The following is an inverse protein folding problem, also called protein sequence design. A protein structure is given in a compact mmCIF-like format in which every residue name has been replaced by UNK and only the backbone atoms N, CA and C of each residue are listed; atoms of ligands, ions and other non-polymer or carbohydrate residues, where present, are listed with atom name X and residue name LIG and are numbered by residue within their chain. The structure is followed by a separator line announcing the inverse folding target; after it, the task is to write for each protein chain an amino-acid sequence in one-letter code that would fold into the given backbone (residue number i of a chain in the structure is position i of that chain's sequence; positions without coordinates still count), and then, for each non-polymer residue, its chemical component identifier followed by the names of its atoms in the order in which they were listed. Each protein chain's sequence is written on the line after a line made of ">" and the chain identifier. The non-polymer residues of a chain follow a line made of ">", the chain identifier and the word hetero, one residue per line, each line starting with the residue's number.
data_IF_410410688745
#
_entry.id   IF_410410688745
#
_cell.length_a   1.000
_cell.length_b   1.000
_cell.length_c   1.000
_cell.angle_alpha   90.00
_cell.angle_beta   90.00
_cell.angle_gamma   90.00
#
_symmetry.space_group_name_H-M   'P 1'
#
loop_
_entity.id
_entity.type
_entity.pdbx_description
1 polymer ?
#
# COMPACT_ATOMS: atom_id res chain seq x y z
N UNK A 1 28.53 14.64 55.51
CA UNK A 1 27.51 15.07 56.70
C UNK A 1 26.00 15.21 56.61
N UNK A 2 25.25 14.09 55.67
CA UNK A 2 25.01 12.92 56.55
C UNK A 2 23.59 13.35 56.63
N UNK A 3 22.45 12.50 56.36
CA UNK A 3 22.47 11.34 55.68
C UNK A 3 20.73 11.83 54.86
N UNK A 4 20.47 10.78 54.15
CA UNK A 4 19.88 10.04 53.45
C UNK A 4 17.82 10.10 54.53
N UNK A 5 17.03 10.32 53.18
CA UNK A 5 15.92 9.69 53.70
C UNK A 5 15.28 9.24 52.15
N UNK A 6 14.70 8.24 51.34
CA UNK A 6 13.89 7.40 50.68
C UNK A 6 12.66 8.38 50.20
N UNK A 7 12.57 9.05 49.22
CA UNK A 7 11.54 9.69 48.58
C UNK A 7 10.88 9.06 47.54
N UNK A 8 10.41 7.48 47.60
CA UNK A 8 9.63 6.51 46.43
C UNK A 8 8.54 6.85 46.16
N UNK A 9 8.74 8.15 44.82
CA UNK A 9 7.45 8.76 44.19
C UNK A 9 6.51 7.13 43.72
N UNK A 10 5.18 6.58 44.63
CA UNK A 10 4.29 5.91 43.94
C UNK A 10 3.18 6.43 43.46
N UNK A 11 3.58 6.19 42.15
CA UNK A 11 2.19 6.71 41.11
C UNK A 11 1.20 5.57 41.23
N UNK A 12 0.23 5.70 42.01
CA UNK A 12 -1.18 5.32 42.42
C UNK A 12 -1.22 5.08 40.90
N UNK A 13 -1.00 3.44 40.28
CA UNK A 13 -2.62 2.84 39.35
C UNK A 13 -3.18 2.69 39.82
N UNK A 14 -4.50 2.67 38.89
CA UNK A 14 -5.59 2.71 39.66
C UNK A 14 -6.29 0.83 38.99
N UNK A 15 -6.28 -0.04 39.95
CA UNK A 15 -6.18 -1.37 39.83
C UNK A 15 -8.04 -1.26 39.49
N UNK A 16 -8.22 -0.57 38.24
CA UNK A 16 -9.41 -1.50 37.17
C UNK A 16 -9.34 -1.75 36.30
N UNK A 17 -8.87 -2.76 36.34
CA UNK A 17 -8.75 -3.88 34.77
C UNK A 17 -8.83 -5.36 35.34
N UNK A 18 -9.66 -5.63 35.42
CA UNK A 18 -10.40 -7.31 36.08
C UNK A 18 -11.77 -6.84 36.60
N UNK A 19 -12.50 -6.95 35.23
CA UNK A 19 -14.10 -7.50 35.42
C UNK A 19 -14.67 -6.92 33.86
N UNK A 20 -14.44 -7.78 32.70
CA UNK A 20 -14.80 -7.62 31.09
C UNK A 20 -14.93 -9.40 30.71
N UNK A 21 -14.70 -10.73 31.33
CA UNK A 21 -15.24 -11.76 31.07
C UNK A 21 -16.58 -11.75 31.14
N UNK A 22 -17.42 -11.84 30.40
CA UNK A 22 -19.02 -12.31 30.39
C UNK A 22 -19.88 -10.99 30.37
N UNK A 23 -20.74 -11.00 29.21
CA UNK A 23 -22.06 -10.30 29.03
C UNK A 23 -20.98 -8.89 28.11
N UNK A 24 -21.12 -8.97 27.00
CA UNK A 24 -21.50 -8.02 25.52
C UNK A 24 -22.07 -8.81 24.82
N UNK A 25 -23.68 -8.74 24.45
CA UNK A 25 -24.14 -9.18 23.62
C UNK A 25 -23.65 -8.98 22.12
N UNK A 26 -23.65 -9.85 21.75
CA UNK A 26 -23.67 -10.54 20.47
C UNK A 26 -24.13 -10.40 19.51
N UNK A 27 -24.20 -8.68 18.77
CA UNK A 27 -24.87 -8.73 17.56
C UNK A 27 -23.30 -8.58 16.83
N UNK A 28 -22.91 -9.40 16.28
CA UNK A 28 -21.69 -9.25 14.74
C UNK A 28 -22.12 -8.83 13.82
N UNK A 29 -21.74 -7.80 13.05
CA UNK A 29 -21.50 -7.08 11.91
C UNK A 29 -21.38 -8.39 10.51
N UNK A 30 -22.47 -8.87 10.12
CA UNK A 30 -22.47 -9.72 9.35
C UNK A 30 -22.47 -9.16 7.80
N UNK A 31 -21.03 -8.45 7.51
CA UNK A 31 -21.14 -7.65 6.18
C UNK A 31 -20.78 -8.98 5.24
N UNK A 32 -21.82 -9.81 4.86
CA UNK A 32 -22.26 -10.47 3.57
C UNK A 32 -22.12 -9.86 2.23
N UNK A 33 -20.38 -9.49 1.83
CA UNK A 33 -20.26 -9.09 0.85
C UNK A 33 -21.15 -10.21 -0.04
N UNK A 34 -22.54 -10.00 -1.00
CA UNK A 34 -22.53 -10.25 -2.12
C UNK A 34 -22.18 -9.64 -3.15
N UNK A 35 -21.20 -9.99 -3.90
CA UNK A 35 -20.50 -9.21 -5.36
C UNK A 35 -22.24 -9.86 -6.09
N UNK A 36 -22.40 -8.70 -6.66
CA UNK A 36 -23.41 -8.86 -8.06
C UNK A 36 -23.78 -9.64 -8.79
N UNK A 37 -24.59 -10.94 -8.47
CA UNK A 37 -25.14 -12.38 -8.71
C UNK A 37 -25.81 -11.46 -10.51
N UNK A 38 -24.34 -11.01 -11.35
CA UNK A 38 -25.26 -11.40 -12.76
C UNK A 38 -24.69 -12.96 -12.70
N UNK A 39 -25.54 -13.55 -13.58
CA UNK A 39 -26.06 -15.38 -13.80
C UNK A 39 -24.62 -15.71 -14.01
N UNK A 40 -23.70 -16.74 -13.29
CA UNK A 40 -23.41 -17.81 -13.89
C UNK A 40 -23.66 -18.98 -13.35
N UNK A 41 -23.87 -20.14 -13.91
CA UNK A 41 -24.10 -21.56 -13.21
C UNK A 41 -23.11 -22.08 -12.06
N UNK A 42 -23.42 -23.05 -11.05
CA UNK A 42 -23.09 -23.36 -9.71
C UNK A 42 -21.68 -24.13 -10.23
N UNK A 43 -20.45 -23.43 -10.44
CA UNK A 43 -19.09 -23.96 -10.48
C UNK A 43 -19.15 -23.83 -9.21
N UNK A 44 -19.31 -25.75 -8.44
CA UNK A 44 -18.69 -25.45 -7.40
C UNK A 44 -17.24 -25.23 -7.36
N UNK A 45 -17.27 -24.71 -6.04
CA UNK A 45 -15.78 -24.26 -5.25
C UNK A 45 -14.73 -24.88 -5.88
N UNK A 46 -13.97 -24.80 -5.95
CA UNK A 46 -12.37 -25.79 -6.18
C UNK A 46 -12.19 -25.97 -4.65
N UNK A 47 -11.78 -27.37 -4.49
CA UNK A 47 -11.30 -27.68 -3.10
C UNK A 47 -10.46 -27.14 -2.91
N UNK A 48 -10.05 -26.62 -1.66
CA UNK A 48 -9.31 -25.58 -0.93
C UNK A 48 -7.56 -26.07 -1.30
N UNK A 49 -7.36 -27.46 -1.38
CA UNK A 49 -6.12 -28.04 -1.57
C UNK A 49 -5.43 -27.82 -2.87
N UNK A 50 -6.34 -27.62 -3.63
CA UNK A 50 -6.08 -27.07 -5.06
C UNK A 50 -5.35 -25.10 -5.28
N UNK A 51 -5.99 -24.76 -4.80
CA UNK A 51 -5.90 -23.32 -4.80
C UNK A 51 -4.85 -22.84 -3.51
N UNK A 52 -4.47 -23.46 -2.51
CA UNK A 52 -3.72 -23.35 -1.67
C UNK A 52 -2.62 -23.44 -1.55
N UNK A 53 -2.12 -22.10 -0.42
CA UNK A 53 -0.52 -22.29 -1.02
C UNK A 53 0.43 -23.63 -0.88
N UNK A 54 1.45 -24.16 -1.17
CA UNK A 54 2.45 -25.20 -0.97
C UNK A 54 3.15 -25.31 0.83
N UNK A 55 2.54 -26.26 1.41
CA UNK A 55 3.14 -26.28 2.93
C UNK A 55 4.55 -25.40 3.29
N UNK A 56 5.69 -25.92 2.46
CA UNK A 56 6.90 -25.24 2.66
C UNK A 56 6.71 -23.61 3.26
N UNK A 57 5.73 -23.21 1.66
CA UNK A 57 5.68 -21.46 1.96
C UNK A 57 4.86 -20.97 3.32
N UNK A 58 3.70 -21.68 3.55
CA UNK A 58 2.91 -21.32 4.91
C UNK A 58 3.64 -21.26 6.15
N UNK A 59 4.53 -22.53 6.35
CA UNK A 59 5.34 -22.73 7.36
C UNK A 59 6.80 -21.67 7.48
N UNK A 60 7.09 -21.20 6.51
CA UNK A 60 8.07 -20.41 6.05
C UNK A 60 7.17 -19.03 6.64
N UNK A 61 5.63 -18.69 6.33
CA UNK A 61 5.63 -16.95 6.49
C UNK A 61 5.06 -17.41 7.99
N UNK A 62 4.94 -18.55 8.59
CA UNK A 62 4.01 -18.91 10.00
C UNK A 62 5.34 -18.50 10.94
N UNK A 63 6.72 -18.92 10.37
CA UNK A 63 7.66 -18.92 11.00
C UNK A 63 7.73 -16.98 11.20
N UNK A 64 7.83 -16.63 10.23
CA UNK A 64 8.77 -14.91 10.11
C UNK A 64 7.56 -14.21 10.74
N UNK A 65 6.42 -14.69 10.66
CA UNK A 65 5.21 -13.51 11.69
C UNK A 65 5.15 -14.13 13.34
N UNK A 66 5.70 -15.24 13.75
CA UNK A 66 6.29 -15.90 14.99
C UNK A 66 5.09 -16.31 15.03
N UNK A 67 4.39 -17.12 14.60
CA UNK A 67 2.84 -17.98 14.66
C UNK A 67 3.40 -19.05 16.00
N UNK A 68 2.18 -18.41 17.18
CA UNK A 68 2.01 -19.85 18.39
C UNK A 68 1.90 -21.51 17.67
N UNK A 69 1.19 -21.17 16.49
CA UNK A 69 0.09 -22.45 15.68
C UNK A 69 1.31 -23.32 14.86
N UNK A 70 0.95 -24.53 14.55
CA UNK A 70 2.01 -25.08 13.14
C UNK A 70 1.03 -25.26 12.12
N UNK A 71 1.46 -25.42 10.96
CA UNK A 71 0.42 -25.46 10.14
C UNK A 71 -0.68 -26.76 10.01
N UNK A 72 -0.08 -27.78 10.83
CA UNK A 72 -0.87 -28.66 11.06
C UNK A 72 -2.47 -28.39 11.41
N UNK A 73 -2.10 -27.77 12.87
CA UNK A 73 -2.95 -27.23 13.39
C UNK A 73 -4.18 -26.02 12.97
N UNK A 74 -3.25 -25.03 11.74
CA UNK A 74 -4.53 -24.61 11.00
C UNK A 74 -4.56 -24.89 10.20
N UNK A 75 -4.16 -25.50 9.27
CA UNK A 75 -5.07 -25.80 8.05
C UNK A 75 -6.50 -26.59 8.18
N UNK A 76 -6.85 -27.91 9.35
CA UNK A 76 -8.27 -27.87 9.85
C UNK A 76 -8.87 -26.15 9.81
N UNK A 77 -8.44 -25.73 10.15
CA UNK A 77 -9.59 -24.21 10.45
C UNK A 77 -9.16 -23.55 8.62
N UNK A 78 -8.62 -23.42 8.45
CA UNK A 78 -8.66 -22.97 6.97
C UNK A 78 -10.04 -23.65 6.21
N UNK A 79 -9.55 -25.14 6.27
CA UNK A 79 -10.97 -26.14 5.38
C UNK A 79 -12.10 -25.79 6.02
N UNK A 80 -11.89 -25.25 7.27
CA UNK A 80 -13.39 -25.28 7.68
C UNK A 80 -14.00 -24.18 7.36
N UNK A 81 -13.55 -22.66 7.89
CA UNK A 81 -13.54 -21.20 7.31
C UNK A 81 -14.17 -21.52 5.87
N UNK A 82 -13.25 -21.97 5.18
CA UNK A 82 -13.59 -22.10 3.21
C UNK A 82 -14.48 -22.88 2.92
N UNK A 83 -14.69 -23.91 4.01
CA UNK A 83 -16.67 -24.72 3.31
C UNK A 83 -17.44 -23.87 4.33
N UNK A 84 -17.73 -23.22 5.01
CA UNK A 84 -18.60 -22.21 5.52
C UNK A 84 -19.37 -21.39 4.64
N UNK A 85 -18.15 -20.67 3.80
CA UNK A 85 -18.69 -19.44 2.84
C UNK A 85 -18.99 -20.22 1.79
N UNK A 86 -19.41 -21.39 1.32
CA UNK A 86 -20.52 -21.57 0.37
C UNK A 86 -21.83 -22.12 1.54
N UNK A 87 -21.93 -22.99 2.50
CA UNK A 87 -22.67 -23.51 3.21
C UNK A 87 -23.94 -21.86 3.08
N UNK A 88 -23.46 -20.84 3.77
CA UNK A 88 -24.14 -19.45 4.07
C UNK A 88 -24.50 -19.65 5.42
N UNK A 89 -23.87 -20.81 6.41
CA UNK A 89 -24.10 -20.70 7.92
C UNK A 89 -23.24 -20.07 8.46
N UNK A 90 -22.99 -19.24 8.90
CA UNK A 90 -22.39 -19.15 9.44
C UNK A 90 -21.92 -20.38 10.99
N UNK A 91 -21.39 -21.09 10.95
CA UNK A 91 -20.74 -22.39 11.82
C UNK A 91 -20.73 -21.51 13.18
N UNK A 92 -21.45 -21.56 13.82
CA UNK A 92 -21.76 -21.12 15.63
C UNK A 92 -20.38 -22.30 16.14
N UNK A 93 -20.33 -23.24 15.32
CA UNK A 93 -19.21 -24.08 16.07
C UNK A 93 -18.07 -23.87 15.87
N UNK A 94 -17.52 -23.57 16.87
CA UNK A 94 -16.19 -23.45 17.61
C UNK A 94 -15.17 -23.92 16.84
N UNK A 95 -14.46 -22.49 16.24
CA UNK A 95 -13.26 -22.60 16.00
C UNK A 95 -12.55 -22.59 17.36
N UNK A 96 -11.78 -24.16 17.82
CA UNK A 96 -11.75 -24.42 19.28
C UNK A 96 -11.34 -23.62 19.68
N UNK A 97 -11.62 -23.48 21.02
CA UNK A 97 -11.14 -22.69 22.38
C UNK A 97 -9.32 -22.26 22.70
N UNK A 98 -8.92 -22.94 21.68
CA UNK A 98 -7.26 -23.04 21.55
C UNK A 98 -6.97 -22.06 20.96
N UNK A 99 -7.40 -21.67 19.43
CA UNK A 99 -7.21 -20.39 18.60
C UNK A 99 -7.91 -18.98 19.46
N UNK A 100 -6.67 -18.20 19.17
CA UNK A 100 -7.11 -16.67 19.45
C UNK A 100 -7.25 -16.00 18.08
N UNK A 101 -8.54 -14.80 18.32
CA UNK A 101 -8.22 -13.64 16.98
C UNK A 101 -7.04 -13.21 16.30
N UNK A 102 -5.98 -13.11 17.37
CA UNK A 102 -4.58 -13.01 16.71
C UNK A 102 -4.11 -13.97 15.75
N UNK A 103 -3.85 -15.46 15.95
CA UNK A 103 -3.87 -16.56 15.64
C UNK A 103 -4.63 -16.42 13.50
N UNK A 104 -5.57 -16.01 13.81
CA UNK A 104 -6.87 -15.94 12.93
C UNK A 104 -6.39 -14.46 11.64
N UNK A 105 -5.52 -13.24 12.23
CA UNK A 105 -5.03 -12.45 11.72
C UNK A 105 -3.64 -13.07 11.07
N UNK A 106 -2.79 -13.55 11.90
CA UNK A 106 -1.65 -14.49 11.27
C UNK A 106 -2.05 -15.43 10.05
N UNK A 107 -3.13 -16.06 10.26
CA UNK A 107 -3.78 -16.86 9.00
C UNK A 107 -3.82 -16.31 7.34
N UNK A 108 -4.63 -15.15 7.97
CA UNK A 108 -4.97 -13.78 6.82
C UNK A 108 -3.50 -13.18 6.65
N UNK A 109 -2.52 -12.71 7.27
CA UNK A 109 -1.32 -12.01 6.66
C UNK A 109 -0.59 -13.17 5.65
N UNK A 110 -0.19 -14.31 5.77
CA UNK A 110 -0.04 -15.48 5.46
C UNK A 110 -0.81 -15.51 4.00
N UNK A 111 -1.80 -15.81 4.10
CA UNK A 111 -2.70 -16.03 2.52
C UNK A 111 -2.36 -14.24 1.73
N UNK A 112 -2.10 -13.26 2.54
CA UNK A 112 -1.94 -12.24 1.53
C UNK A 112 -0.24 -11.79 1.21
N UNK A 113 0.58 -12.67 2.02
CA UNK A 113 1.52 -12.18 1.46
C UNK A 113 2.39 -13.59 0.49
N UNK A 114 1.16 -14.79 0.20
CA UNK A 114 0.89 -15.68 -0.95
C UNK A 114 0.75 -14.62 -2.11
N UNK A 115 -0.18 -13.99 -1.93
CA UNK A 115 -0.95 -13.25 -2.98
C UNK A 115 0.49 -12.33 -3.53
N UNK A 116 1.12 -11.40 -2.73
CA UNK A 116 2.02 -10.37 -3.03
C UNK A 116 3.29 -11.34 -3.74
N UNK A 117 3.47 -12.53 -3.32
CA UNK A 117 4.36 -13.66 -4.16
C UNK A 117 4.05 -14.15 -5.08
N UNK A 118 2.80 -14.61 -5.42
CA UNK A 118 2.30 -14.89 -6.83
C UNK A 118 2.08 -14.02 -7.73
N UNK A 119 1.74 -12.91 -7.41
CA UNK A 119 1.18 -12.26 -8.33
C UNK A 119 0.16 -12.22 -9.16
N UNK A 120 -0.68 -13.08 -8.25
CA UNK A 120 -2.24 -13.76 -8.80
C UNK A 120 -3.02 -13.37 -8.03
N UNK A 121 -4.73 -13.01 -7.90
CA UNK A 121 -5.59 -12.83 -7.87
C UNK A 121 -6.65 -13.94 -7.76
N UNK A 122 -6.75 -14.88 -6.37
CA UNK A 122 -7.69 -16.07 -6.46
C UNK A 122 -9.05 -15.05 -5.77
N UNK A 123 -9.93 -15.27 -6.30
CA UNK A 123 -11.13 -14.57 -5.51
C UNK A 123 -11.73 -15.41 -4.16
N UNK A 124 -11.39 -16.74 -4.54
CA UNK A 124 -11.80 -17.07 -3.17
C UNK A 124 -10.61 -17.21 -2.08
N UNK A 125 -9.79 -17.32 -2.09
CA UNK A 125 -8.44 -17.18 -1.06
C UNK A 125 -9.11 -15.44 -0.91
N UNK A 126 -8.84 -14.53 -1.67
CA UNK A 126 -9.46 -13.21 -0.99
C UNK A 126 -10.68 -13.38 -0.31
N UNK A 127 -11.48 -13.91 -0.19
CA UNK A 127 -12.76 -14.45 0.45
C UNK A 127 -12.70 -14.89 1.92
N UNK A 128 -11.73 -15.99 1.82
CA UNK A 128 -10.95 -16.78 2.78
C UNK A 128 -10.35 -15.80 3.63
N UNK A 129 -9.75 -14.37 3.22
CA UNK A 129 -9.31 -13.34 4.08
C UNK A 129 -10.26 -12.77 4.95
N UNK A 130 -10.89 -12.21 4.34
CA UNK A 130 -11.81 -11.78 4.51
C UNK A 130 -13.01 -12.44 5.42
N UNK A 131 -12.89 -13.23 5.44
CA UNK A 131 -13.79 -14.11 6.57
C UNK A 131 -13.17 -14.31 7.96
N UNK A 132 -11.55 -14.85 7.99
CA UNK A 132 -10.84 -14.75 8.67
C UNK A 132 -10.23 -13.33 9.78
N UNK A 133 -10.83 -12.52 9.15
CA UNK A 133 -10.79 -10.93 9.59
C UNK A 133 -11.97 -11.21 10.50
N UNK A 134 -13.00 -11.76 9.64
CA UNK A 134 -14.62 -11.23 10.49
C UNK A 134 -14.73 -12.00 11.66
N UNK A 135 -14.15 -13.20 11.64
CA UNK A 135 -13.85 -14.57 12.78
C UNK A 135 -12.79 -13.86 13.44
N UNK A 136 -12.21 -13.07 13.48
CA UNK A 136 -10.77 -12.81 14.32
C UNK A 136 -11.81 -11.74 15.12
N UNK A 137 -12.50 -10.87 14.61
CA UNK A 137 -13.47 -9.38 15.50
C UNK A 137 -14.19 -10.63 16.38
N UNK A 138 -14.75 -11.27 15.84
CA UNK A 138 -15.80 -12.13 16.50
C UNK A 138 -14.86 -12.58 18.05
N UNK A 139 -13.59 -13.18 17.65
CA UNK A 139 -13.27 -13.45 18.87
C UNK A 139 -12.41 -11.77 20.13
N UNK A 140 -12.50 -10.82 19.21
CA UNK A 140 -12.35 -9.98 20.42
C UNK A 140 -10.69 -9.15 20.19
N UNK A 141 -10.64 -9.15 18.98
CA UNK A 141 -9.00 -8.99 18.76
C UNK A 141 -9.58 -7.39 17.81
N UNK A 142 -8.77 -6.80 18.67
CA UNK A 142 -9.27 -5.21 18.48
C UNK A 142 -8.55 -4.46 16.44
N UNK A 143 -7.57 -5.42 16.55
CA UNK A 143 -6.87 -4.72 15.12
C UNK A 143 -7.71 -5.33 13.52
N UNK A 144 -8.10 -6.63 13.92
CA UNK A 144 -9.46 -6.78 13.24
C UNK A 144 -11.03 -6.21 13.32
N UNK A 145 -11.02 -5.94 14.47
CA UNK A 145 -12.31 -4.98 14.59
C UNK A 145 -12.10 -3.65 13.80
N UNK A 146 -10.90 -2.93 14.46
CA UNK A 146 -10.59 -1.38 13.50
C UNK A 146 -10.31 -1.67 12.03
N UNK A 147 -10.09 -3.03 11.33
CA UNK A 147 -10.26 -2.85 10.24
C UNK A 147 -11.38 -3.00 9.67
N UNK A 148 -12.27 -3.95 10.27
CA UNK A 148 -13.88 -4.21 9.89
C UNK A 148 -15.09 -2.77 9.79
N UNK A 149 -14.21 -2.09 10.84
CA UNK A 149 -14.97 -0.58 11.44
C UNK A 149 -14.41 0.43 10.15
N UNK A 150 -12.94 0.75 10.24
CA UNK A 150 -13.15 1.44 8.86
C UNK A 150 -13.38 0.85 7.53
N UNK A 151 -13.19 -0.36 7.23
CA UNK A 151 -14.26 -0.50 6.12
C UNK A 151 -15.69 -0.08 5.91
N UNK A 152 -16.12 -0.17 6.88
CA UNK A 152 -17.41 -0.22 6.91
C UNK A 152 -17.85 1.37 6.95
N UNK A 153 -17.06 2.56 7.34
CA UNK A 153 -16.83 3.87 6.89
C UNK A 153 -16.75 4.22 5.56
N UNK A 154 -15.80 3.70 5.03
CA UNK A 154 -15.43 3.85 3.40
C UNK A 154 -16.35 3.39 2.18
N UNK A 155 -16.46 2.36 2.85
CA UNK A 155 -17.52 1.89 1.45
C UNK A 155 -18.30 2.48 1.44
N UNK A 156 -18.87 2.83 -0.12
CA UNK A 156 -19.69 3.99 -0.72
C UNK A 156 -20.81 2.90 -0.99
N UNK A 157 -20.98 1.59 -1.05
CA UNK A 157 -22.14 1.40 -1.47
C UNK A 157 -22.85 1.07 -0.46
N UNK A 158 -24.27 1.80 -0.56
CA UNK A 158 -25.22 2.20 0.47
C UNK A 158 -26.24 0.96 0.72
N UNK A 159 -26.43 -0.23 -0.67
CA UNK A 159 -27.08 -1.10 -0.80
C UNK A 159 -26.81 -2.50 0.45
N UNK A 160 -25.49 -2.36 0.90
CA UNK A 160 -24.58 -3.12 1.78
C UNK A 160 -25.11 -3.36 2.90
N UNK A 161 -24.87 -1.90 3.36
CA UNK A 161 -24.71 -1.42 4.58
C UNK A 161 -26.18 -1.49 5.29
N UNK A 162 -26.69 -1.79 6.33
CA UNK A 162 -27.63 -1.42 6.73
C UNK A 162 -27.61 -0.05 7.93
N UNK A 163 -28.46 0.57 8.02
CA UNK A 163 -28.68 1.87 8.33
C UNK A 163 -27.98 2.15 9.20
N UNK A 164 -28.04 1.43 10.19
CA UNK A 164 -27.31 1.33 12.08
C UNK A 164 -25.94 0.76 11.82
N UNK A 165 -25.21 0.82 10.51
CA UNK A 165 -23.65 0.14 11.08
C UNK A 165 -22.74 0.77 10.82
N UNK A 166 -23.14 2.15 10.40
CA UNK A 166 -22.21 3.54 10.35
C UNK A 166 -21.87 3.89 11.94
N UNK A 167 -23.05 4.36 12.62
CA UNK A 167 -22.69 4.85 13.38
C UNK A 167 -22.29 4.08 14.57
N UNK A 168 -22.48 2.58 14.40
CA UNK A 168 -22.22 1.43 15.51
C UNK A 168 -20.42 1.48 15.12
N UNK A 169 -19.81 1.07 13.80
CA UNK A 169 -18.62 1.40 13.37
C UNK A 169 -18.07 2.57 14.33
N UNK A 170 -18.62 4.14 14.04
CA UNK A 170 -17.93 5.24 14.66
C UNK A 170 -17.94 4.64 16.26
N UNK A 171 -18.81 4.19 17.15
CA UNK A 171 -18.53 4.26 18.72
C UNK A 171 -17.34 2.88 18.66
N UNK A 172 -17.18 1.76 17.71
CA UNK A 172 -16.13 1.29 18.36
C UNK A 172 -14.62 1.70 17.73
N UNK A 173 -14.58 3.17 16.81
CA UNK A 173 -13.50 3.50 16.35
C UNK A 173 -13.26 3.84 17.95
N UNK A 174 -14.29 5.27 18.49
CA UNK A 174 -14.14 5.44 19.36
C UNK A 174 -13.70 5.07 20.44
N UNK A 175 -14.29 4.08 20.77
CA UNK A 175 -13.69 3.07 21.93
C UNK A 175 -12.51 2.59 21.91
N UNK A 176 -11.94 2.30 20.57
CA UNK A 176 -10.77 1.73 20.31
C UNK A 176 -9.89 2.95 20.62
N UNK A 177 -10.29 4.35 19.79
CA UNK A 177 -9.32 5.48 20.23
C UNK A 177 -9.37 5.73 21.15
N UNK A 178 -9.64 5.54 22.65
CA UNK A 178 -10.12 5.89 23.78
C UNK A 178 -8.67 4.83 24.93
N UNK A 179 -8.99 3.27 24.17
CA UNK A 179 -7.50 2.89 24.50
C UNK A 179 -6.53 2.79 23.87
N UNK A 180 -6.08 4.10 22.77
CA UNK A 180 -4.87 4.15 22.42
C UNK A 180 -4.34 2.83 21.56
N UNK A 181 -5.31 2.48 20.77
CA UNK A 181 -4.84 1.61 20.13
C UNK A 181 -4.32 1.79 18.50
N UNK A 182 -3.25 1.31 18.55
CA UNK A 182 -2.37 1.80 17.48
C UNK A 182 -2.57 1.88 15.78
N UNK A 183 -2.89 1.01 15.78
CA UNK A 183 -3.41 0.46 14.38
C UNK A 183 -4.95 1.54 14.12
N UNK A 184 -5.74 2.02 15.36
CA UNK A 184 -6.55 2.69 15.08
C UNK A 184 -6.11 4.07 14.37
N UNK A 185 -5.85 4.81 15.74
CA UNK A 185 -4.70 5.55 15.08
C UNK A 185 -3.99 5.90 13.68
N UNK A 186 -3.73 5.01 13.58
CA UNK A 186 -3.14 5.15 11.92
C UNK A 186 -3.68 4.53 10.77
N UNK A 187 -5.03 4.51 11.33
CA UNK A 187 -6.17 4.38 10.43
C UNK A 187 -7.08 5.39 10.74
N UNK A 188 -7.52 5.77 11.48
CA UNK A 188 -7.54 7.56 11.50
C UNK A 188 -7.14 8.88 10.52
N UNK A 189 -5.45 8.49 10.60
CA UNK A 189 -4.39 9.32 9.81
C UNK A 189 -4.79 9.39 8.17
N UNK A 190 -5.08 7.76 7.95
CA UNK A 190 -5.23 7.53 6.23
C UNK A 190 -6.66 7.53 6.43
N UNK A 191 -7.53 8.27 7.30
CA UNK A 191 -9.22 8.51 6.65
C UNK A 191 -9.14 9.79 6.38
N UNK A 192 -8.64 10.52 7.29
CA UNK A 192 -8.21 11.91 7.54
C UNK A 192 -7.79 12.51 6.25
N UNK A 193 -6.39 11.81 5.22
CA UNK A 193 -5.97 11.72 4.12
C UNK A 193 -6.57 11.61 3.16
N UNK A 194 -7.94 11.00 2.86
CA UNK A 194 -9.05 10.35 1.92
C UNK A 194 -9.73 11.59 2.34
N UNK A 195 -10.21 11.88 3.24
CA UNK A 195 -10.82 13.57 3.29
C UNK A 195 -10.51 14.90 2.90
N UNK A 196 -8.80 14.57 2.74
CA UNK A 196 -8.40 15.93 2.79
C UNK A 196 -7.84 16.81 3.70
N UNK A 197 -7.96 15.87 5.22
CA UNK A 197 -8.13 16.63 6.70
C UNK A 197 -6.50 17.00 6.87
N UNK A 198 -5.42 17.31 5.65
CA UNK A 198 -4.20 17.09 6.17
C UNK A 198 -3.77 17.66 7.36
N UNK A 199 -4.10 18.45 8.04
CA UNK A 199 -3.51 18.62 9.45
C UNK A 199 -3.68 18.27 10.43
N UNK A 200 -5.42 17.28 10.31
CA UNK A 200 -6.03 16.23 11.29
C UNK A 200 -4.72 14.94 11.15
N UNK A 201 -4.56 14.25 9.70
CA UNK A 201 -3.90 13.44 9.47
C UNK A 201 -2.54 13.10 9.83
N UNK A 202 -1.83 15.00 9.93
CA UNK A 202 -0.31 15.12 10.65
C UNK A 202 -0.30 14.57 12.32
N UNK A 203 -1.25 15.09 12.66
CA UNK A 203 -1.53 14.75 14.16
C UNK A 203 -1.64 13.65 14.57
N UNK A 204 -2.61 12.59 13.79
CA UNK A 204 -2.76 11.75 14.02
C UNK A 204 -1.75 10.30 14.00
N UNK A 205 -0.95 10.76 12.72
CA UNK A 205 0.42 10.09 12.43
C UNK A 205 1.23 10.61 13.42
N UNK A 206 1.19 11.92 13.87
CA UNK A 206 2.14 12.03 15.26
C UNK A 206 2.18 11.13 16.73
N UNK A 207 0.76 11.21 17.09
CA UNK A 207 0.70 10.67 17.90
C UNK A 207 0.52 9.03 17.85
N UNK A 208 0.11 8.51 16.43
CA UNK A 208 0.51 6.85 16.31
C UNK A 208 2.32 6.66 16.68
N UNK A 209 2.97 7.85 16.27
CA UNK A 209 4.90 7.12 16.47
C UNK A 209 4.97 7.47 17.66
N UNK A 210 4.17 8.48 18.67
CA UNK A 210 4.43 8.35 19.78
C UNK A 210 4.57 7.01 20.84
N UNK A 211 3.01 6.05 19.96
CA UNK A 211 3.14 5.00 20.84
C UNK A 211 3.83 3.98 20.08
N UNK A 212 4.17 3.79 18.68
CA UNK A 212 4.72 3.31 18.09
C UNK A 212 5.83 3.57 16.62
N UNK A 213 6.73 3.56 17.17
CA UNK A 213 8.00 3.99 16.30
C UNK A 213 8.70 3.14 15.60
N UNK A 214 9.05 2.08 15.77
CA UNK A 214 9.92 1.14 15.10
C UNK A 214 9.33 -0.29 14.78
N UNK A 215 8.18 0.09 14.09
CA UNK A 215 7.93 -1.01 13.78
C UNK A 215 7.47 -0.63 12.09
N UNK A 216 6.76 -2.22 11.40
CA UNK A 216 6.61 -1.65 10.06
C UNK A 216 5.63 -1.01 9.38
N UNK A 217 4.87 -1.02 10.89
CA UNK A 217 3.41 0.40 9.94
C UNK A 217 4.04 1.43 10.86
N UNK A 218 5.39 1.71 11.61
CA UNK A 218 5.81 3.17 11.94
C UNK A 218 5.97 3.65 10.49
N UNK A 219 6.78 2.32 9.66
CA UNK A 219 7.64 2.68 8.18
C UNK A 219 6.69 3.28 7.15
N UNK A 220 5.26 3.06 7.29
CA UNK A 220 4.05 3.71 6.20
C UNK A 220 3.65 5.19 6.85
N UNK A 221 3.49 5.38 7.97
CA UNK A 221 3.12 6.70 8.89
C UNK A 221 4.21 7.45 8.24
N UNK A 222 5.80 7.58 8.47
CA UNK A 222 6.60 7.80 7.85
C UNK A 222 6.61 8.48 6.71
N UNK A 223 6.35 7.19 5.94
CA UNK A 223 5.94 7.42 4.26
C UNK A 223 5.45 9.06 4.15
N UNK A 224 3.82 8.81 4.98
CA UNK A 224 3.12 9.74 4.90
C UNK A 224 3.19 10.73 5.45
N UNK A 225 3.74 11.35 6.43
CA UNK A 225 4.49 12.26 7.32
C UNK A 225 5.46 13.01 5.96
N UNK A 226 5.94 12.30 5.49
CA UNK A 226 7.13 12.66 4.39
C UNK A 226 6.42 13.64 3.06
N UNK A 227 5.25 12.70 2.74
CA UNK A 227 4.50 13.01 1.58
C UNK A 227 3.82 14.23 1.87
N UNK A 228 3.00 14.45 2.90
CA UNK A 228 2.82 15.53 3.55
C UNK A 228 3.61 16.76 3.83
N UNK A 229 5.04 16.87 4.18
CA UNK A 229 5.76 17.95 4.23
C UNK A 229 6.07 18.07 3.08
N UNK A 230 6.53 16.72 1.71
CA UNK A 230 7.09 17.16 0.28
C UNK A 230 5.61 17.90 -0.03
N UNK A 231 4.46 17.61 -0.28
CA UNK A 231 3.32 18.15 -1.18
C UNK A 231 2.86 19.74 -0.83
N UNK A 232 2.28 19.76 1.01
CA UNK A 232 1.54 20.49 1.34
C UNK A 232 2.45 21.65 2.29
N UNK A 233 3.45 21.19 2.74
CA UNK A 233 4.82 22.16 3.56
C UNK A 233 5.66 22.70 2.77
N UNK A 234 5.91 22.22 1.77
CA UNK A 234 7.03 22.42 0.59
C UNK A 234 8.53 22.07 1.73
N UNK A 235 8.46 21.59 2.38
CA UNK A 235 9.20 21.21 3.47
C UNK A 235 10.21 19.82 3.12
N UNK A 236 11.29 20.56 2.20
CA UNK A 236 11.82 19.33 2.17
C UNK A 236 13.03 18.89 2.95
N UNK A 237 13.39 19.56 3.90
CA UNK A 237 14.42 18.81 4.99
C UNK A 237 13.73 17.94 5.71
N UNK A 238 12.16 18.20 6.44
CA UNK A 238 11.78 17.05 7.29
C UNK A 238 10.87 16.31 6.22
N UNK A 239 11.03 16.31 4.91
CA UNK A 239 10.20 15.33 4.15
C UNK A 239 11.28 14.06 3.70
N UNK A 240 12.74 15.02 3.89
CA UNK A 240 13.74 13.78 3.54
C UNK A 240 13.96 13.63 5.05
N UNK A 241 14.06 13.65 5.91
CA UNK A 241 14.09 12.81 7.25
C UNK A 241 13.33 11.71 7.08
N UNK A 242 11.64 12.19 7.23
CA UNK A 242 10.33 11.00 7.42
C UNK A 242 10.89 10.42 5.82
N UNK A 243 11.04 10.44 5.32
CA UNK A 243 11.79 9.27 3.65
C UNK A 243 12.60 8.50 4.38
N UNK A 244 13.51 9.11 4.79
CA UNK A 244 14.80 8.18 5.57
C UNK A 244 14.20 7.02 6.77
N UNK A 245 13.65 7.52 7.51
CA UNK A 245 13.10 7.20 8.25
C UNK A 245 11.90 5.60 7.85
N UNK A 246 11.08 6.23 6.73
CA UNK A 246 10.61 5.01 5.99
C UNK A 246 11.71 3.69 5.91
N UNK A 247 12.54 4.23 5.13
CA UNK A 247 13.35 3.29 4.60
C UNK A 247 14.27 2.67 5.83
N UNK A 248 14.23 2.86 6.51
CA UNK A 248 14.82 2.18 7.99
C UNK A 248 14.15 1.16 8.29
N UNK A 249 13.01 1.25 8.73
CA UNK A 249 12.00 0.55 9.32
C UNK A 249 10.75 -0.36 8.38
N UNK A 250 10.72 -0.57 7.09
CA UNK A 250 9.62 -0.97 6.40
C UNK A 250 10.68 -1.40 5.27
N UNK A 251 10.10 -2.68 4.96
CA UNK A 251 11.33 -3.34 3.66
C UNK A 251 10.74 -2.62 2.22
N UNK A 252 11.81 -3.38 1.50
CA UNK A 252 12.04 -2.43 0.11
C UNK A 252 10.45 -2.00 -0.72
N UNK A 253 9.62 -3.42 -0.52
CA UNK A 253 8.48 -3.75 -1.41
C UNK A 253 7.52 -2.06 -0.60
N UNK A 254 7.23 -1.93 0.73
CA UNK A 254 6.79 -0.69 0.80
C UNK A 254 7.82 0.69 0.91
N UNK A 255 8.65 0.94 1.00
CA UNK A 255 9.39 2.09 0.64
C UNK A 255 9.30 2.15 -0.78
N UNK A 256 9.20 2.39 -1.75
CA UNK A 256 9.83 2.57 -3.09
C UNK A 256 9.52 3.64 -3.65
N UNK A 257 8.20 4.59 -3.06
CA UNK A 257 7.53 5.57 -3.45
C UNK A 257 8.58 6.93 -2.66
N UNK A 258 9.22 6.30 -1.22
CA UNK A 258 9.96 7.23 -0.71
C UNK A 258 11.23 7.19 -0.99
N UNK A 259 12.11 6.11 -1.51
CA UNK A 259 13.05 6.07 -2.56
C UNK A 259 12.69 6.93 -3.67
N UNK A 260 11.93 7.04 -4.39
CA UNK A 260 11.40 7.78 -5.38
C UNK A 260 11.40 9.31 -4.88
N UNK A 261 11.26 9.68 -4.01
CA UNK A 261 10.93 10.96 -3.51
C UNK A 261 12.02 11.44 -3.19
N UNK A 262 12.93 10.26 -2.47
CA UNK A 262 14.48 10.81 -2.01
C UNK A 262 15.24 10.97 -3.23
N UNK A 263 14.82 10.38 -4.20
CA UNK A 263 15.51 10.63 -5.45
C UNK A 263 15.42 11.88 -6.06
N UNK A 264 14.01 12.65 -6.05
CA UNK A 264 13.63 13.63 -6.66
C UNK A 264 14.41 14.69 -5.49
N UNK A 265 14.52 14.56 -4.35
CA UNK A 265 14.81 15.91 -3.66
C UNK A 265 16.21 16.05 -3.74
N UNK A 266 16.94 14.99 -3.93
CA UNK A 266 18.70 14.49 -4.47
C UNK A 266 19.39 14.93 -5.28
N UNK A 267 18.33 14.99 -6.67
CA UNK A 267 18.41 15.83 -7.93
C UNK A 267 19.30 16.88 -8.66
N UNK A 268 19.15 18.11 -7.40
CA UNK A 268 19.48 18.99 -7.72
C UNK A 268 20.72 18.92 -6.88
N UNK A 269 20.39 18.04 -5.30
CA UNK A 269 22.10 18.20 -4.15
C UNK A 269 23.46 17.44 -4.43
N UNK A 270 22.73 16.05 -4.82
CA UNK A 270 23.73 14.89 -4.94
C UNK A 270 23.28 13.62 -6.04
N UNK A 271 23.39 14.01 -7.62
CA UNK A 271 22.94 13.50 -8.47
C UNK A 271 23.07 12.08 -8.25
N UNK A 272 24.68 11.48 -7.76
CA UNK A 272 24.99 9.96 -7.77
C UNK A 272 24.11 9.35 -6.67
N UNK A 273 23.57 10.29 -5.61
CA UNK A 273 22.90 9.63 -4.85
C UNK A 273 21.66 9.28 -4.96
N UNK A 274 20.90 10.62 -5.82
CA UNK A 274 20.05 10.39 -6.80
C UNK A 274 19.43 9.57 -7.67
N UNK A 275 20.52 9.10 -8.13
CA UNK A 275 20.59 8.06 -9.14
C UNK A 275 20.42 6.58 -8.17
N UNK A 276 21.22 6.34 -7.38
CA UNK A 276 21.05 5.42 -6.41
C UNK A 276 19.59 4.87 -5.69
N UNK A 277 18.66 6.07 -5.26
CA UNK A 277 17.47 5.83 -4.82
C UNK A 277 16.34 5.34 -6.05
N UNK A 278 16.49 6.14 -7.19
CA UNK A 278 15.79 6.09 -8.70
C UNK A 278 15.77 4.34 -9.07
N UNK A 279 17.10 3.87 -9.13
CA UNK A 279 17.40 2.55 -9.48
C UNK A 279 16.79 1.69 -8.32
N UNK A 280 16.54 1.43 -7.33
CA UNK A 280 16.39 0.92 -6.36
C UNK A 280 14.16 1.32 -6.20
N UNK A 281 14.19 2.20 -6.91
CA UNK A 281 12.56 2.46 -7.26
C UNK A 281 12.06 1.74 -8.64
N UNK A 282 12.84 1.52 -9.60
CA UNK A 282 12.90 1.21 -11.18
C UNK A 282 13.01 -0.01 -10.77
N UNK A 283 14.01 -0.34 -9.51
CA UNK A 283 14.01 -2.19 -9.78
C UNK A 283 12.82 -3.39 -9.22
N UNK A 284 11.95 -2.30 -8.59
CA UNK A 284 10.41 -3.15 -8.88
C UNK A 284 9.47 -2.46 -9.56
N UNK A 285 9.57 -2.13 -10.59
CA UNK A 285 8.71 -1.71 -11.72
C UNK A 285 8.42 -0.14 -11.49
N UNK A 286 8.66 0.54 -10.28
CA UNK A 286 8.14 1.99 -9.84
C UNK A 286 8.30 2.83 -11.15
N UNK A 287 6.46 2.78 -12.06
CA UNK A 287 6.56 3.37 -12.79
C UNK A 287 7.30 5.01 -13.09
N UNK A 288 7.13 5.69 -11.98
CA UNK A 288 6.92 7.11 -11.84
C UNK A 288 9.27 7.06 -11.69
N UNK A 289 9.71 6.55 -11.30
CA UNK A 289 11.09 6.55 -11.24
C UNK A 289 11.65 6.55 -12.81
N UNK A 290 11.28 5.80 -13.66
CA UNK A 290 11.94 5.33 -15.44
C UNK A 290 11.76 7.02 -15.84
N UNK A 291 11.30 7.83 -15.65
CA UNK A 291 10.96 9.38 -16.93
C UNK A 291 12.58 9.87 -15.37
N UNK A 292 12.92 10.15 -14.38
CA UNK A 292 13.29 10.73 -13.71
C UNK A 292 14.78 10.14 -13.88
N UNK A 293 15.16 8.36 -13.96
CA UNK A 293 16.17 8.42 -13.82
C UNK A 293 16.89 8.16 -15.36
N UNK A 294 15.98 8.21 -15.95
CA UNK A 294 16.21 8.21 -17.95
C UNK A 294 16.53 9.69 -18.36
N UNK A 295 15.93 10.74 -17.73
CA UNK A 295 16.32 11.82 -17.97
C UNK A 295 17.49 12.24 -17.01
N UNK A 296 17.99 11.89 -15.95
CA UNK A 296 19.36 12.01 -15.00
C UNK A 296 20.34 11.53 -16.04
N UNK A 297 20.16 10.47 -16.66
CA UNK A 297 21.01 9.70 -17.19
C UNK A 297 21.67 10.13 -18.24
N UNK A 298 20.79 10.83 -19.06
CA UNK A 298 20.79 11.67 -20.00
C UNK A 298 21.72 13.01 -20.11
N UNK A 299 20.93 13.49 -19.03
CA UNK A 299 21.49 15.38 -19.03
C UNK A 299 22.74 15.64 -18.13
N UNK A 300 22.51 14.73 -17.03
CA UNK A 300 23.70 14.70 -16.04
C UNK A 300 24.94 14.14 -16.41
N UNK A 301 24.93 12.73 -16.63
CA UNK A 301 25.77 11.84 -16.37
C UNK A 301 26.30 11.79 -18.29
N UNK A 302 25.14 12.02 -19.06
CA UNK A 302 25.28 12.18 -20.73
C UNK A 302 25.72 10.18 -20.91
N UNK A 303 24.82 9.58 -20.24
CA UNK A 303 25.17 8.13 -20.62
C UNK A 303 23.62 7.93 -21.37
N UNK A 304 23.87 7.65 -22.69
CA UNK A 304 22.72 7.43 -23.64
C UNK A 304 22.11 6.09 -23.88
N UNK A 305 22.86 5.52 -23.73
CA UNK A 305 23.08 4.22 -23.66
C UNK A 305 21.99 3.86 -22.80
N UNK A 306 22.26 4.10 -21.05
CA UNK A 306 21.21 3.26 -20.02
C UNK A 306 19.83 4.19 -19.89
N UNK A 307 20.02 5.59 -20.25
CA UNK A 307 19.09 5.92 -20.41
C UNK A 307 17.61 5.81 -21.58
N UNK A 308 18.37 5.33 -22.62
CA UNK A 308 17.66 4.57 -23.82
C UNK A 308 16.83 3.25 -23.07
N UNK A 309 17.39 2.51 -22.26
CA UNK A 309 16.88 1.51 -22.04
C UNK A 309 15.80 1.45 -20.33
N UNK A 310 16.02 2.92 -19.86
CA UNK A 310 14.83 3.30 -18.80
C UNK A 310 14.47 3.92 -19.22
N UNK A 311 14.10 4.90 -20.61
CA UNK A 311 13.17 5.05 -20.93
C UNK A 311 12.15 4.05 -21.68
N UNK A 312 12.95 2.71 -22.75
CA UNK A 312 11.97 1.95 -22.97
C UNK A 312 11.30 1.09 -21.76
N UNK A 313 11.94 1.09 -20.30
CA UNK A 313 11.26 -0.15 -19.65
C UNK A 313 9.73 0.77 -19.39
N UNK A 314 10.22 2.46 -19.42
CA UNK A 314 9.34 3.35 -18.41
C UNK A 314 8.21 3.17 -19.73
N UNK A 315 7.76 2.88 -21.11
CA UNK A 315 7.11 2.73 -22.27
C UNK A 315 6.45 1.61 -22.21
N UNK A 316 7.02 0.56 -22.08
CA UNK A 316 6.49 -0.84 -21.36
C UNK A 316 5.57 -0.69 -20.39
N UNK A 317 5.77 -0.28 -19.52
CA UNK A 317 4.86 0.37 -17.99
C UNK A 317 3.64 1.18 -18.50
N UNK A 318 3.93 1.49 -19.80
CA UNK A 318 3.01 2.55 -20.21
C UNK A 318 3.22 3.98 -19.56
N UNK A 319 3.70 4.51 -19.35
CA UNK A 319 4.45 5.16 -19.30
C UNK A 319 4.81 6.50 -20.52
N UNK A 320 3.78 7.19 -21.20
CA UNK A 320 3.93 7.73 -22.51
C UNK A 320 4.75 8.59 -22.35
N UNK A 321 5.32 9.47 -21.27
CA UNK A 321 6.21 10.67 -21.31
C UNK A 321 7.65 9.81 -21.23
N UNK A 322 7.77 9.04 -20.93
CA UNK A 322 9.16 8.06 -21.35
C UNK A 322 9.16 8.33 -23.38
N UNK A 323 8.57 8.49 -23.42
CA UNK A 323 8.57 8.50 -25.18
C UNK A 323 9.04 9.83 -25.77
N UNK A 324 8.85 10.81 -24.67
CA UNK A 324 9.51 12.22 -25.05
C UNK A 324 11.35 11.61 -24.89
N UNK A 325 11.83 10.98 -24.05
CA UNK A 325 13.12 10.55 -23.44
C UNK A 325 13.42 10.13 -24.90
N UNK A 326 12.77 8.80 -25.19
CA UNK A 326 13.18 8.30 -25.99
C UNK A 326 13.44 8.96 -27.44
N UNK A 327 12.87 9.88 -27.96
CA UNK A 327 12.74 10.61 -29.15
C UNK A 327 14.25 11.26 -28.88
N UNK A 328 14.75 12.10 -27.49
CA UNK A 328 15.68 12.99 -27.31
C UNK A 328 17.13 11.71 -27.38
N UNK A 329 17.69 10.99 -26.83
CA UNK A 329 18.21 9.88 -27.11
C UNK A 329 18.24 9.41 -28.36
N UNK A 330 16.94 8.91 -28.99
CA UNK A 330 17.17 8.41 -30.88
C UNK A 330 17.76 10.01 -31.61
N UNK A 331 17.43 10.82 -31.06
CA UNK A 331 18.12 11.91 -31.75
C UNK A 331 19.92 12.53 -31.73
N UNK A 332 20.15 12.32 -30.32
CA UNK A 332 21.28 12.06 -29.91
C UNK A 332 22.38 11.28 -30.62
N UNK A 333 21.86 9.88 -30.66
CA UNK A 333 22.52 8.82 -31.46
C UNK A 333 22.27 9.34 -32.83
N UNK A 334 22.01 10.32 -33.03
CA UNK A 334 22.21 10.48 -34.75
C UNK A 334 21.13 9.03 -35.35
N UNK A 335 20.44 8.56 -35.05
CA UNK A 335 19.35 7.18 -35.19
C UNK A 335 18.24 7.83 -35.82
N UNK A 336 18.12 8.55 -36.83
CA UNK A 336 16.94 9.70 -37.45
C UNK A 336 15.76 8.68 -37.51
N UNK A 337 16.00 7.30 -38.21
CA UNK A 337 14.85 6.43 -38.60
C UNK A 337 13.96 6.25 -37.21
N UNK A 338 14.50 5.62 -36.28
CA UNK A 338 14.24 5.36 -34.83
C UNK A 338 13.32 6.71 -34.14
N UNK A 339 13.68 7.75 -34.32
CA UNK A 339 13.39 8.93 -33.52
C UNK A 339 12.23 9.80 -34.81
N UNK A 340 12.09 9.55 -36.06
CA UNK A 340 10.89 9.91 -36.76
C UNK A 340 9.88 8.80 -35.96
N UNK A 341 10.28 7.28 -36.21
CA UNK A 341 9.10 6.32 -35.33
C UNK A 341 8.72 6.55 -33.57
N UNK A 342 9.57 7.25 -33.14
CA UNK A 342 9.25 7.59 -32.15
C UNK A 342 8.32 8.56 -32.03
N UNK A 343 8.60 9.64 -32.98
CA UNK A 343 7.19 10.84 -33.16
C UNK A 343 6.52 10.89 -33.43
N UNK A 344 6.31 9.30 -34.63
CA UNK A 344 4.48 9.27 -34.88
C UNK A 344 4.10 9.13 -33.97
N UNK A 345 4.78 7.63 -33.14
CA UNK A 345 4.07 7.01 -31.53
C UNK A 345 4.23 8.27 -30.92
N UNK A 346 4.36 9.44 -30.47
CA UNK A 346 3.87 10.54 -29.87
C UNK A 346 2.74 11.11 -30.15
N UNK A 347 2.58 11.41 -31.41
CA UNK A 347 1.71 12.28 -32.28
C UNK A 347 0.28 11.34 -31.70
N UNK A 348 0.36 9.73 -32.35
CA UNK A 348 -1.06 9.07 -31.75
C UNK A 348 -1.22 8.58 -30.95
N UNK A 349 -0.11 9.04 -29.71
CA UNK A 349 -0.77 8.51 -28.38
C UNK A 349 -1.52 9.61 -27.70
N UNK A 350 -0.85 11.34 -27.79
CA UNK A 350 -1.07 12.23 -27.40
C UNK A 350 -2.32 12.92 -28.08
N UNK A 351 -2.47 12.77 -29.04
CA UNK A 351 -4.09 13.12 -30.00
C UNK A 351 -4.59 12.15 -29.28
N UNK A 352 -4.60 10.89 -29.21
CA UNK A 352 -5.69 9.87 -28.78
C UNK A 352 -6.46 10.45 -27.28
N UNK A 353 -5.64 10.85 -26.42
CA UNK A 353 -5.87 10.80 -25.19
C UNK A 353 -6.40 12.25 -24.51
N UNK A 354 -6.32 13.31 -25.01
CA UNK A 354 -6.87 14.62 -24.97
C UNK A 354 -6.14 15.35 -23.53
N UNK A 355 -5.56 14.64 -22.86
CA UNK A 355 -5.72 15.04 -21.44
C UNK A 355 -3.65 15.38 -21.36
N UNK A 356 -3.15 14.93 -22.62
CA UNK A 356 -1.94 15.87 -22.49
C UNK A 356 -1.46 16.47 -23.53
N UNK A 357 -2.33 17.24 -23.82
CA UNK A 357 -2.16 18.31 -24.65
C UNK A 357 -1.28 19.23 -24.36
N UNK A 358 -0.69 19.66 -23.00
CA UNK A 358 -0.19 20.63 -22.88
C UNK A 358 1.27 20.01 -22.59
N UNK A 359 1.75 19.14 -22.40
CA UNK A 359 2.92 17.89 -22.44
C UNK A 359 3.00 18.18 -23.91
N UNK A 360 2.28 17.64 -24.98
CA UNK A 360 2.57 17.71 -26.68
C UNK A 360 2.83 19.23 -26.85
N UNK A 361 2.40 19.94 -26.50
CA UNK A 361 2.42 21.78 -27.05
C UNK A 361 4.20 21.75 -26.74
N UNK A 362 4.09 21.59 -25.30
CA UNK A 362 5.42 21.90 -24.90
C UNK A 362 6.76 21.13 -25.38
N UNK A 363 6.37 19.93 -25.50
CA UNK A 363 7.53 18.91 -26.66
C UNK A 363 7.70 19.63 -27.54
N UNK A 364 6.57 19.93 -28.68
CA UNK A 364 6.58 20.88 -30.03
C UNK A 364 7.37 21.99 -29.64
N UNK A 365 7.34 23.04 -28.68
CA UNK A 365 8.07 24.30 -28.67
C UNK A 365 9.22 23.83 -28.13
N UNK A 366 9.52 23.20 -27.51
CA UNK A 366 10.61 22.64 -26.76
C UNK A 366 12.20 21.77 -27.95
N UNK A 367 11.20 20.91 -28.86
CA UNK A 367 11.73 20.22 -29.78
C UNK A 367 11.74 20.74 -31.28
N UNK A 368 11.17 21.81 -31.74
CA UNK A 368 10.70 22.40 -32.54
C UNK A 368 12.18 22.52 -33.91
N UNK A 369 12.96 22.39 -33.83
CA UNK A 369 13.97 22.47 -34.35
C UNK A 369 14.76 21.74 -35.15
N UNK A 370 14.74 20.50 -33.90
CA UNK A 370 15.67 19.18 -33.84
C UNK A 370 14.00 18.49 -34.88
N UNK A 371 13.05 18.40 -34.57
CA UNK A 371 11.55 18.09 -35.71
C UNK A 371 12.19 18.48 -36.96
N UNK A 372 12.42 20.01 -37.15
CA UNK A 372 12.22 20.19 -38.57
C UNK A 372 13.64 19.71 -39.16
N UNK A 373 14.51 19.46 -38.80
CA UNK A 373 15.90 19.04 -39.23
C UNK A 373 15.55 17.46 -39.66
N UNK A 374 14.66 16.51 -38.72
CA UNK A 374 14.26 15.40 -38.74
C UNK A 374 13.81 15.18 -39.88
N UNK A 375 12.50 15.95 -40.36
CA UNK A 375 11.51 15.87 -41.28
C UNK A 375 11.87 16.95 -42.74
N UNK A 376 12.57 17.69 -42.61
CA UNK A 376 12.67 18.74 -43.57
C UNK A 376 11.40 19.41 -43.94
N UNK A 377 11.67 20.63 -44.54
CA UNK A 377 10.77 21.47 -44.21
C UNK A 377 8.72 21.59 -44.42
N UNK A 378 8.83 19.79 -44.99
CA UNK A 378 7.18 19.63 -45.73
C UNK A 378 5.95 19.12 -45.23
N UNK A 379 6.81 18.54 -43.40
CA UNK A 379 5.71 17.69 -42.63
C UNK A 379 5.32 18.45 -41.80
N UNK A 380 5.59 19.90 -41.08
CA UNK A 380 4.90 20.89 -40.23
C UNK A 380 3.62 20.45 -39.78
N UNK A 381 2.25 19.72 -40.20
CA UNK A 381 1.10 20.23 -40.41
C UNK A 381 0.40 19.22 -39.11
#
# INVERSE_FOLDING_TARGET
>A
MNDDDDGCFRYNIPRKARMFGKTVNRTCVSTLRRYSTAATEKLQRPPLREIFPKKKFINRQLFDLDSRLTYRKLLPIYEKVYRGIDEGETPENDISSLVDGSDLLIMKKALEKYRIYSNTINRNLVQLENQLVEKAAEHGNNDAIALLAFETLTTMDQTILNEGDKPYAKELIKNLYLLNHPLSIKLLGDLSLKYQQFKHAKQYYLEFLELESDTVLSGEVYKQLGMLCFTQEANLHDAKLYFLQSIKFAPLDKTLESHYFLGEIYLATDPELAKYHLQLAASKSFRQAFKSLGFLELNYFNNFVNSREWFKMGVEVQDYDCLIGLFDTFYKFGKRKEAIKTLKSIRNVFNEKNKNQEVFTGFLESRGNEIKDLIGKDDTN
#
